data_IF_070869465576
#
_entry.id   IF_070869465576
#
_cell.length_a   1.000
_cell.length_b   1.000
_cell.length_c   1.000
_cell.angle_alpha   90.00
_cell.angle_beta   90.00
_cell.angle_gamma   90.00
#
_symmetry.space_group_name_H-M   'P 1'
#
loop_
_entity.id
_entity.type
_entity.pdbx_description
1 polymer ?
#
# COMPACT_ATOMS: atom_id res chain seq x y z
N UNK A 1 6.41 -9.55 11.84
CA UNK A 1 7.15 -8.69 11.01
C UNK A 1 5.95 -8.70 9.51
N UNK A 2 6.39 -9.49 9.20
CA UNK A 2 5.91 -10.47 7.91
C UNK A 2 4.03 -10.56 7.77
N UNK A 3 3.24 -10.66 8.79
CA UNK A 3 2.04 -10.30 9.03
C UNK A 3 1.51 -9.31 9.24
N UNK A 4 2.46 -8.27 9.97
CA UNK A 4 1.98 -7.25 9.62
C UNK A 4 2.12 -6.11 8.49
N UNK A 5 3.48 -6.55 7.63
CA UNK A 5 3.61 -6.01 6.12
C UNK A 5 2.11 -6.52 5.67
N UNK A 6 2.11 -7.63 5.54
CA UNK A 6 0.63 -8.18 5.14
C UNK A 6 -0.43 -7.89 5.32
N UNK A 7 -0.39 -7.41 6.70
CA UNK A 7 -1.94 -6.76 6.58
C UNK A 7 -1.83 -5.47 6.42
N UNK A 8 -0.66 -4.50 6.32
CA UNK A 8 -0.51 -3.17 5.51
C UNK A 8 -0.70 -3.36 4.14
N UNK A 9 -0.40 -4.24 3.65
CA UNK A 9 -0.65 -4.09 2.23
C UNK A 9 -1.89 -4.25 1.87
N UNK A 10 -2.71 -5.17 2.81
CA UNK A 10 -4.45 -5.40 2.28
C UNK A 10 -5.14 -4.84 2.91
N UNK A 11 -4.67 -3.85 3.79
CA UNK A 11 -5.06 -2.24 4.19
C UNK A 11 -5.41 -1.72 2.99
N UNK A 12 -4.02 -1.26 2.72
CA UNK A 12 -3.52 -0.24 1.27
C UNK A 12 -4.78 -0.67 0.42
N UNK A 13 -4.88 -2.03 -0.17
CA UNK A 13 -5.80 -2.28 -1.30
C UNK A 13 -7.08 -2.10 -0.83
N UNK A 14 -7.75 -2.16 0.01
CA UNK A 14 -8.97 -2.03 1.42
C UNK A 14 -9.58 -0.58 1.10
N UNK A 15 -8.43 0.23 1.49
CA UNK A 15 -8.52 1.57 1.47
C UNK A 15 -9.06 2.22 -0.06
N UNK A 16 -8.48 1.55 -0.99
CA UNK A 16 -8.69 1.71 -2.49
C UNK A 16 -7.45 2.44 -2.83
N UNK A 17 -5.99 2.43 -2.18
CA UNK A 17 -4.73 2.92 -2.46
C UNK A 17 -4.36 1.95 -3.15
N UNK A 18 -4.64 0.35 -3.72
CA UNK A 18 -3.89 -0.41 -3.85
C UNK A 18 -3.38 -0.13 -5.51
N UNK A 19 -2.26 -1.02 -5.71
CA UNK A 19 -1.33 -1.12 -7.37
C UNK A 19 -1.38 -2.58 -7.47
N UNK A 20 -0.97 -2.55 -8.98
CA UNK A 20 -0.36 -4.01 -9.37
C UNK A 20 0.78 -4.13 -8.39
N UNK A 21 1.32 -3.38 -8.06
CA UNK A 21 2.98 -3.58 -7.68
C UNK A 21 2.19 -3.77 -5.98
N UNK A 22 1.35 -3.59 -5.67
CA UNK A 22 1.18 -4.22 -3.96
C UNK A 22 0.83 -5.58 -3.81
N UNK A 23 0.06 -6.11 -5.25
CA UNK A 23 -0.24 -7.17 -4.95
C UNK A 23 1.01 -8.13 -5.59
N UNK A 24 1.15 -7.61 -6.24
CA UNK A 24 2.62 -8.54 -6.55
C UNK A 24 3.60 -8.63 -5.36
N UNK A 25 3.76 -7.64 -4.48
CA UNK A 25 4.35 -7.96 -3.27
C UNK A 25 3.72 -8.70 -2.13
N UNK A 26 2.44 -8.56 -2.28
CA UNK A 26 1.72 -9.40 -1.02
C UNK A 26 1.81 -11.01 -1.49
N UNK A 27 2.07 -11.46 -3.14
CA UNK A 27 2.75 -12.40 -3.16
C UNK A 27 3.66 -13.25 -3.21
N UNK A 28 4.79 -12.16 -3.41
CA UNK A 28 6.23 -12.19 -3.09
C UNK A 28 6.29 -12.37 -1.54
N UNK A 29 5.92 -11.41 -0.73
CA UNK A 29 5.96 -11.70 0.74
C UNK A 29 5.31 -13.17 1.40
N UNK A 30 4.18 -13.67 0.84
CA UNK A 30 3.36 -14.81 1.34
C UNK A 30 4.35 -15.72 0.94
N UNK A 31 4.46 -15.95 -0.31
CA UNK A 31 5.66 -17.22 -1.08
C UNK A 31 6.96 -17.58 0.05
N UNK A 32 7.61 -15.87 0.96
CA UNK A 32 8.52 -15.93 1.79
C UNK A 32 7.98 -16.57 3.51
N UNK A 33 7.09 -15.77 3.68
CA UNK A 33 6.46 -16.29 4.91
C UNK A 33 6.20 -18.12 4.97
N UNK A 34 5.83 -18.46 3.85
CA UNK A 34 5.69 -20.11 3.77
C UNK A 34 6.74 -20.65 3.90
N UNK A 35 7.92 -20.67 3.67
CA UNK A 35 8.75 -21.38 3.54
C UNK A 35 9.73 -20.63 4.28
N UNK A 36 10.10 -19.80 4.74
CA UNK A 36 11.20 -19.14 5.81
C UNK A 36 10.64 -18.78 7.20
N UNK A 37 9.34 -18.97 7.38
CA UNK A 37 8.79 -18.91 9.11
C UNK A 37 9.62 -20.34 9.75
N UNK A 38 9.95 -20.11 11.03
CA UNK A 38 9.80 -21.03 11.76
C UNK A 38 8.68 -21.72 12.65
N UNK A 39 7.67 -21.37 12.62
CA UNK A 39 6.62 -22.27 12.94
C UNK A 39 5.39 -22.29 12.35
N UNK A 40 4.86 -23.24 12.45
CA UNK A 40 3.36 -23.14 11.40
C UNK A 40 2.57 -22.23 11.47
N UNK A 41 2.20 -21.01 12.29
CA UNK A 41 1.61 -20.28 12.36
C UNK A 41 1.81 -18.89 11.18
N UNK A 42 3.25 -19.06 11.21
CA UNK A 42 3.71 -18.02 10.36
C UNK A 42 3.87 -18.52 8.89
N UNK A 43 4.27 -19.55 8.52
CA UNK A 43 3.90 -20.44 7.40
C UNK A 43 2.65 -20.43 7.06
N UNK A 44 1.20 -20.24 7.75
CA UNK A 44 0.08 -20.56 6.79
C UNK A 44 -0.25 -19.23 7.58
N UNK A 45 -0.35 -18.70 8.14
CA UNK A 45 -0.70 -16.78 7.85
C UNK A 45 -1.01 -16.38 6.97
N UNK A 46 -0.32 -16.14 5.95
CA UNK A 46 -0.26 -15.84 4.14
C UNK A 46 -1.17 -16.13 3.27
N UNK A 47 -1.63 -17.76 3.62
CA UNK A 47 -2.42 -18.55 2.56
C UNK A 47 -3.83 -17.93 2.52
N UNK A 48 -4.18 -17.36 3.13
CA UNK A 48 -6.01 -16.62 2.94
C UNK A 48 -5.80 -15.45 2.16
N UNK A 49 -4.85 -14.62 2.17
CA UNK A 49 -4.46 -13.51 1.26
C UNK A 49 -4.22 -14.19 -0.20
N UNK A 50 -2.94 -15.05 0.02
CA UNK A 50 -2.67 -15.80 -1.49
C UNK A 50 -4.19 -16.42 -2.34
N UNK A 51 -4.79 -17.24 -1.38
CA UNK A 51 -6.03 -17.88 -1.56
C UNK A 51 -7.31 -16.74 -2.51
N UNK A 52 -6.83 -15.42 -1.57
CA UNK A 52 -8.00 -14.78 -2.00
C UNK A 52 -7.96 -14.36 -3.34
N UNK A 53 -6.49 -13.91 -3.68
CA UNK A 53 -5.75 -12.95 -4.86
C UNK A 53 -5.87 -13.81 -5.94
N UNK A 54 -6.53 -15.61 -5.91
CA UNK A 54 -6.30 -16.29 -6.97
C UNK A 54 -8.31 -16.52 -7.05
N UNK A 55 -8.87 -16.63 -6.30
CA UNK A 55 -9.91 -16.81 -6.16
C UNK A 55 -11.03 -15.93 -6.57
N UNK A 56 -10.45 -14.65 -6.03
CA UNK A 56 -10.80 -13.38 -6.09
C UNK A 56 -10.64 -11.87 -6.73
N UNK A 57 -10.17 -12.77 -8.11
CA UNK A 57 -8.77 -11.43 -9.18
C UNK A 57 -9.83 -9.94 -9.30
N UNK A 58 -10.92 -10.20 -9.73
CA UNK A 58 -11.86 -9.36 -10.34
C UNK A 58 -12.00 -8.28 -8.71
N UNK A 59 -12.52 -8.34 -7.77
CA UNK A 59 -12.42 -8.34 -6.22
C UNK A 59 -11.01 -6.79 -5.63
N UNK A 60 -9.91 -7.60 -6.08
CA UNK A 60 -9.06 -6.44 -6.20
C UNK A 60 -8.41 -5.59 -7.42
N UNK A 61 -9.35 -6.17 -8.72
CA UNK A 61 -8.64 -5.00 -9.34
C UNK A 61 -9.58 -4.33 -9.27
N UNK A 62 -10.63 -3.82 -8.99
CA UNK A 62 -11.76 -2.98 -8.63
C UNK A 62 -11.57 -2.00 -7.87
N UNK A 63 -10.29 -2.37 -7.03
CA UNK A 63 -9.45 -1.48 -6.16
C UNK A 63 -8.27 -0.60 -6.65
N UNK A 64 -7.72 -0.90 -7.72
CA UNK A 64 -6.33 -0.74 -7.60
C UNK A 64 -6.55 0.54 -8.56
N UNK A 65 -5.75 1.60 -8.14
CA UNK A 65 -5.78 2.78 -8.63
C UNK A 65 -4.55 3.26 -9.64
N UNK A 66 -3.49 2.65 -9.89
CA UNK A 66 -2.62 2.76 -9.93
C UNK A 66 -2.08 1.37 -10.71
N UNK A 67 -1.45 1.34 -12.27
CA UNK A 67 -0.21 -0.05 -12.39
C UNK A 67 0.71 0.20 -11.51
N UNK A 68 1.67 1.28 -11.02
CA UNK A 68 2.72 2.01 -11.01
C UNK A 68 3.12 2.26 -9.15
N UNK A 69 2.59 2.77 -8.65
CA UNK A 69 2.83 3.20 -7.50
C UNK A 69 1.71 4.60 -6.77
N UNK A 70 1.17 4.23 -5.11
CA UNK A 70 0.06 5.16 -4.71
C UNK A 70 0.67 4.77 -3.37
N UNK A 71 0.59 6.30 -2.58
CA UNK A 71 0.98 6.24 -0.55
C UNK A 71 -0.10 5.57 -0.36
N UNK A 72 0.27 4.49 1.18
CA UNK A 72 -0.97 4.46 1.29
C UNK A 72 -1.49 5.26 2.56
N UNK A 73 -0.87 6.55 2.54
CA UNK A 73 -1.79 7.49 3.33
C UNK A 73 -1.82 9.13 2.62
N UNK A 74 -2.58 9.88 3.46
CA UNK A 74 -2.72 11.09 2.51
C UNK A 74 -1.72 12.16 2.98
N UNK A 75 -0.74 12.23 1.87
CA UNK A 75 0.44 13.45 1.80
C UNK A 75 -0.09 14.85 2.46
N UNK A 76 -0.85 15.26 1.87
CA UNK A 76 -1.27 16.60 2.33
C UNK A 76 -1.92 16.40 3.55
N UNK A 77 -2.86 15.62 4.37
CA UNK A 77 -2.84 15.25 5.40
C UNK A 77 -2.10 15.28 6.38
N UNK A 78 -0.57 14.67 6.09
CA UNK A 78 0.75 14.46 6.52
C UNK A 78 1.38 15.53 6.74
N UNK A 79 1.08 16.62 5.96
CA UNK A 79 1.63 17.82 6.09
C UNK A 79 0.88 18.96 6.86
N UNK A 80 -0.01 18.72 7.46
CA UNK A 80 -0.75 19.54 8.21
C UNK A 80 -0.72 20.37 9.06
N UNK A 81 0.70 19.23 10.03
CA UNK A 81 1.19 20.02 11.29
C UNK A 81 2.03 20.81 10.88
N UNK A 82 3.13 21.04 10.07
CA UNK A 82 3.91 22.08 9.61
C UNK A 82 3.36 22.88 9.09
N UNK A 83 1.83 22.82 8.29
CA UNK A 83 1.37 24.15 7.74
C UNK A 83 0.97 24.90 8.53
N UNK A 84 0.12 23.82 10.08
CA UNK A 84 -0.49 25.07 11.26
C UNK A 84 0.24 25.65 11.77
N UNK A 85 2.08 24.90 11.79
CA UNK A 85 3.29 25.71 12.76
C UNK A 85 4.00 26.48 12.29
N UNK A 86 3.97 26.73 10.32
CA UNK A 86 4.58 27.53 9.85
C UNK A 86 3.49 28.79 9.55
N UNK A 87 2.41 28.45 9.57
CA UNK A 87 1.00 29.60 9.27
C UNK A 87 0.84 29.88 7.51
N UNK A 88 1.85 28.46 7.03
CA UNK A 88 1.82 28.26 5.26
C UNK A 88 0.55 28.15 4.90
N UNK A 89 0.37 29.00 3.52
CA UNK A 89 -0.99 28.04 3.42
C UNK A 89 -1.05 28.65 1.49
N UNK A 90 0.04 28.84 1.38
CA UNK A 90 0.44 29.10 -0.31
C UNK A 90 0.48 27.99 -1.46
N UNK A 91 0.61 27.70 -2.18
CA UNK A 91 0.28 26.80 -3.21
C UNK A 91 1.31 26.01 -3.12
N UNK A 92 2.63 26.39 -2.76
CA UNK A 92 4.13 25.56 -2.47
C UNK A 92 4.07 25.00 -1.22
N UNK A 93 2.75 24.74 -0.13
CA UNK A 93 2.75 23.99 0.88
C UNK A 93 2.02 22.98 0.67
N UNK A 94 1.11 22.50 -0.78
CA UNK A 94 0.39 21.74 -0.82
C UNK A 94 1.36 20.62 -2.12
N UNK A 95 0.83 19.49 -1.91
CA UNK A 95 1.33 18.50 -2.64
C UNK A 95 0.46 18.20 -3.85
N UNK A 96 0.92 18.27 -5.51
CA UNK A 96 -0.56 18.15 -6.56
C UNK A 96 0.04 16.88 -7.11
N UNK A 97 -1.35 15.86 -7.36
CA UNK A 97 -1.11 14.83 -7.98
C UNK A 97 -0.57 14.38 -9.08
N UNK A 98 0.10 15.71 -9.92
CA UNK A 98 0.58 15.39 -10.83
C UNK A 98 2.15 15.28 -10.37
N UNK A 99 2.85 15.50 -9.15
CA UNK A 99 4.13 15.39 -8.94
C UNK A 99 4.31 14.15 -8.41
N UNK A 100 3.10 13.68 -7.29
CA UNK A 100 2.73 11.96 -7.73
C UNK A 100 3.26 11.14 -8.43
N UNK A 101 2.82 11.19 -9.87
CA UNK A 101 2.77 10.74 -11.06
C UNK A 101 3.86 10.28 -11.44
N UNK A 102 5.11 11.44 -11.56
CA UNK A 102 5.92 11.81 -12.48
C UNK A 102 7.41 11.13 -10.83
N UNK A 103 7.00 11.42 -9.99
CA UNK A 103 8.17 11.28 -9.15
C UNK A 103 8.95 12.20 -9.13
N UNK A 104 8.02 13.41 -9.55
CA UNK A 104 8.97 14.49 -10.04
C UNK A 104 8.95 15.60 -8.18
N UNK A 105 9.72 15.78 -7.36
CA UNK A 105 9.83 16.28 -6.49
C UNK A 105 10.21 17.66 -6.96
N UNK A 106 9.99 18.83 -6.78
CA UNK A 106 10.69 20.58 -7.35
C UNK A 106 12.03 20.49 -6.11
#
# INVERSE_FOLDING_TARGET
VGTSLMRDLVTKVHTGHGTRYDLEEMRKLGRIMQVACHCGLGQTAPNPVLDSLDEFPEAYARRLRSTAYEPAFDLNAALEEARQLTGRRDPGAYLREQDLLLGAMP
#
